data_IF_718017902792
#
_entry.id   IF_718017902792
#
_cell.length_a   1.000
_cell.length_b   1.000
_cell.length_c   1.000
_cell.angle_alpha   90.00
_cell.angle_beta   90.00
_cell.angle_gamma   90.00
#
_symmetry.space_group_name_H-M   'P 1'
#
loop_
_entity.id
_entity.type
_entity.pdbx_description
1 polymer ?
2 non-polymer ?
3 non-polymer ?
4 water ?
#
# COMPACT_ATOMS: atom_id res chain seq x y z
N UNK A 24 -19.40 -3.09 -20.37
CA UNK A 24 -19.87 -1.87 -19.71
C UNK A 24 -19.99 -2.07 -18.20
N UNK A 25 -20.26 -3.30 -17.78
CA UNK A 25 -20.39 -3.64 -16.37
C UNK A 25 -19.07 -4.23 -15.87
N UNK A 26 -18.39 -3.46 -15.04
CA UNK A 26 -17.05 -3.80 -14.61
C UNK A 26 -17.03 -4.54 -13.29
N UNK A 27 -15.91 -5.21 -13.04
CA UNK A 27 -15.65 -5.83 -11.76
C UNK A 27 -14.39 -5.20 -11.18
N UNK A 28 -14.40 -5.03 -9.87
CA UNK A 28 -13.28 -4.47 -9.15
C UNK A 28 -12.83 -5.26 -7.93
N UNK A 29 -11.54 -5.17 -7.62
CA UNK A 29 -10.94 -5.86 -6.48
C UNK A 29 -10.52 -4.92 -5.37
N UNK A 30 -10.79 -5.33 -4.15
CA UNK A 30 -10.27 -4.67 -2.96
C UNK A 30 -10.04 -5.74 -1.91
N UNK A 31 -8.94 -5.69 -1.17
CA UNK A 31 -8.61 -6.73 -0.20
C UNK A 31 -9.29 -6.55 1.16
N UNK A 32 -9.87 -5.37 1.42
CA UNK A 32 -10.24 -4.97 2.78
C UNK A 32 -11.65 -5.38 3.20
N UNK A 33 -11.89 -5.28 4.49
CA UNK A 33 -13.17 -5.69 5.07
C UNK A 33 -14.16 -4.56 5.15
N UNK A 34 -15.32 -4.84 5.74
CA UNK A 34 -16.36 -3.85 5.81
C UNK A 34 -15.95 -2.65 6.63
N UNK A 35 -16.38 -1.48 6.14
CA UNK A 35 -16.16 -0.25 6.87
C UNK A 35 -14.78 0.33 6.77
N UNK A 36 -13.83 -0.45 6.19
CA UNK A 36 -12.49 0.04 5.99
C UNK A 36 -12.55 1.19 5.01
N UNK A 37 -11.74 2.21 5.24
CA UNK A 37 -11.74 3.41 4.41
C UNK A 37 -11.74 3.09 2.94
N UNK A 38 -10.85 2.18 2.52
CA UNK A 38 -10.78 1.82 1.10
C UNK A 38 -12.04 1.16 0.56
N UNK A 39 -12.67 0.37 1.41
CA UNK A 39 -13.86 -0.32 1.04
C UNK A 39 -15.01 0.66 0.76
N UNK A 40 -15.23 1.53 1.72
CA UNK A 40 -16.31 2.53 1.64
C UNK A 40 -16.02 3.45 0.45
N UNK A 41 -14.75 3.79 0.27
CA UNK A 41 -14.37 4.68 -0.83
C UNK A 41 -14.49 4.02 -2.22
N UNK A 43 -16.68 1.71 -2.92
CA UNK A 43 -18.14 1.72 -3.12
C UNK A 43 -18.54 3.08 -3.66
N UNK A 44 -17.94 4.11 -3.11
CA UNK A 44 -18.24 5.47 -3.58
C UNK A 44 -17.78 5.70 -5.02
N UNK A 45 -16.60 5.18 -5.36
CA UNK A 45 -16.13 5.22 -6.72
C UNK A 45 -17.14 4.54 -7.64
N UNK A 46 -17.63 3.37 -7.26
CA UNK A 46 -18.60 2.67 -8.10
C UNK A 46 -19.89 3.50 -8.22
N UNK A 47 -20.36 4.06 -7.12
CA UNK A 47 -21.56 4.90 -7.14
C UNK A 47 -21.38 6.13 -8.05
N UNK A 48 -20.23 6.79 -7.89
CA UNK A 48 -19.96 7.99 -8.68
C UNK A 48 -19.74 7.68 -10.16
N UNK A 49 -19.15 6.54 -10.49
CA UNK A 49 -19.03 6.10 -11.87
C UNK A 49 -20.42 6.00 -12.51
N UNK A 50 -21.36 5.32 -11.83
CA UNK A 50 -22.70 5.17 -12.37
C UNK A 50 -23.43 6.50 -12.49
N UNK A 51 -23.25 7.38 -11.50
CA UNK A 51 -23.86 8.70 -11.58
C UNK A 51 -23.31 9.55 -12.73
N UNK A 52 -21.99 9.63 -12.84
CA UNK A 52 -21.38 10.59 -13.77
C UNK A 52 -21.45 10.11 -15.22
N UNK A 53 -21.62 8.80 -15.41
CA UNK A 53 -21.78 8.22 -16.75
C UNK A 53 -23.24 7.97 -17.10
N UNK A 54 -24.17 8.50 -16.31
CA UNK A 54 -25.59 8.23 -16.50
C UNK A 54 -25.97 6.77 -16.66
N UNK A 55 -25.25 5.89 -15.99
CA UNK A 55 -25.58 4.47 -16.00
C UNK A 55 -24.91 3.68 -17.13
N UNK A 56 -24.17 4.38 -17.98
CA UNK A 56 -23.51 3.71 -19.11
C UNK A 56 -22.40 2.81 -18.64
N UNK A 57 -21.76 3.17 -17.53
CA UNK A 57 -20.75 2.30 -16.94
C UNK A 57 -21.05 2.03 -15.46
N UNK A 58 -21.00 0.77 -15.06
CA UNK A 58 -21.17 0.41 -13.66
C UNK A 58 -20.03 -0.48 -13.19
N UNK A 59 -19.94 -0.65 -11.87
CA UNK A 59 -18.85 -1.39 -11.26
C UNK A 59 -19.36 -2.20 -10.09
N UNK A 60 -19.10 -3.51 -10.13
CA UNK A 60 -19.35 -4.38 -9.01
C UNK A 60 -18.04 -4.68 -8.25
N UNK A 62 -15.76 -6.58 -5.43
CA UNK A 62 -15.54 -7.74 -4.60
C UNK A 62 -14.51 -7.36 -3.55
N UNK A 63 -14.98 -7.01 -2.36
CA UNK A 63 -14.15 -6.65 -1.24
C UNK A 63 -13.62 -7.91 -0.53
N UNK A 64 -12.84 -7.70 0.53
CA UNK A 64 -12.35 -8.81 1.32
C UNK A 64 -11.44 -9.77 0.58
N UNK A 65 -10.88 -9.39 -0.57
CA UNK A 65 -9.93 -10.27 -1.24
C UNK A 65 -10.50 -11.58 -1.78
N UNK A 66 -11.83 -11.64 -1.90
CA UNK A 66 -12.47 -12.90 -2.25
C UNK A 66 -12.14 -13.31 -3.69
N UNK A 67 -11.62 -12.38 -4.49
CA UNK A 67 -11.18 -12.72 -5.84
C UNK A 67 -9.71 -13.20 -5.93
N UNK A 68 -8.96 -13.03 -4.86
CA UNK A 68 -7.62 -13.58 -4.84
C UNK A 68 -6.59 -12.66 -4.20
N UNK A 69 -5.35 -13.13 -4.21
CA UNK A 69 -4.28 -12.33 -3.62
C UNK A 69 -4.00 -11.06 -4.39
N UNK A 70 -3.27 -10.15 -3.78
CA UNK A 70 -3.01 -8.90 -4.47
C UNK A 70 -2.16 -9.12 -5.75
N UNK A 71 -1.08 -9.91 -5.67
CA UNK A 71 -0.36 -10.09 -6.95
C UNK A 71 -1.22 -10.73 -8.07
N UNK A 72 -2.06 -11.66 -7.71
CA UNK A 72 -2.93 -12.29 -8.68
C UNK A 72 -3.91 -11.24 -9.25
N UNK A 73 -4.48 -10.40 -8.39
CA UNK A 73 -5.41 -9.43 -8.88
C UNK A 73 -4.73 -8.44 -9.81
N UNK A 74 -3.51 -8.02 -9.46
CA UNK A 74 -2.74 -7.12 -10.33
C UNK A 74 -2.59 -7.77 -11.72
N UNK A 75 -2.24 -9.05 -11.78
CA UNK A 75 -2.15 -9.72 -13.06
C UNK A 75 -3.50 -9.75 -13.80
N UNK A 76 -4.59 -9.96 -13.08
CA UNK A 76 -5.91 -10.00 -13.74
C UNK A 76 -6.25 -8.63 -14.36
N UNK A 77 -5.94 -7.55 -13.66
CA UNK A 77 -6.21 -6.22 -14.20
C UNK A 77 -5.32 -5.97 -15.43
N UNK A 78 -4.06 -6.33 -15.33
CA UNK A 78 -3.15 -6.11 -16.46
C UNK A 78 -3.63 -6.90 -17.70
N UNK A 79 -4.09 -8.12 -17.46
CA UNK A 79 -4.54 -9.01 -18.53
C UNK A 79 -5.95 -8.69 -19.05
N UNK A 80 -6.66 -7.79 -18.39
CA UNK A 80 -8.01 -7.46 -18.77
C UNK A 80 -9.10 -8.41 -18.32
N UNK A 81 -8.77 -9.34 -17.44
CA UNK A 81 -9.76 -10.22 -16.85
C UNK A 81 -10.58 -9.52 -15.75
N UNK A 82 -10.03 -8.43 -15.23
CA UNK A 82 -10.68 -7.58 -14.23
C UNK A 82 -10.43 -6.16 -14.67
N UNK A 83 -11.41 -5.28 -14.54
CA UNK A 83 -11.21 -3.91 -15.00
C UNK A 83 -10.54 -3.01 -13.96
N UNK A 84 -10.85 -3.22 -12.69
CA UNK A 84 -10.53 -2.25 -11.65
C UNK A 84 -9.89 -2.92 -10.47
N UNK A 85 -8.93 -2.23 -9.84
CA UNK A 85 -8.43 -2.64 -8.55
C UNK A 85 -8.06 -1.42 -7.72
N UNK A 86 -8.23 -1.53 -6.41
CA UNK A 86 -7.54 -0.66 -5.48
C UNK A 86 -6.30 -1.43 -5.04
N UNK A 87 -5.16 -1.04 -5.58
CA UNK A 87 -3.90 -1.70 -5.31
C UNK A 87 -2.94 -0.82 -4.49
N UNK A 88 -2.39 -1.43 -3.46
CA UNK A 88 -1.20 -0.87 -2.81
C UNK A 88 -0.03 -0.91 -3.79
N UNK A 89 0.81 0.11 -3.82
CA UNK A 89 1.92 0.10 -4.79
C UNK A 89 3.04 -0.89 -4.47
N UNK A 90 3.07 -1.41 -3.24
CA UNK A 90 4.07 -2.40 -2.86
C UNK A 90 4.19 -3.58 -3.80
N UNK A 91 3.09 -4.29 -4.00
CA UNK A 91 3.10 -5.44 -4.94
C UNK A 91 3.12 -5.06 -6.43
N UNK A 92 2.90 -3.78 -6.73
CA UNK A 92 3.10 -3.28 -8.10
C UNK A 92 4.57 -3.08 -8.46
N UNK A 93 5.42 -2.90 -7.45
CA UNK A 93 6.81 -2.54 -7.69
C UNK A 93 7.57 -3.55 -8.52
N UNK A 94 7.35 -4.85 -8.26
CA UNK A 94 8.14 -5.82 -9.05
C UNK A 94 7.78 -5.78 -10.54
N UNK A 95 6.59 -5.29 -10.89
CA UNK A 95 6.14 -5.19 -12.29
C UNK A 95 6.59 -3.87 -12.96
N UNK A 96 6.71 -2.81 -12.16
CA UNK A 96 6.90 -1.45 -12.66
C UNK A 96 8.02 -0.73 -11.92
N UNK A 97 9.22 -0.66 -12.52
CA UNK A 97 10.38 -0.08 -11.85
C UNK A 97 10.14 1.27 -11.22
N UNK A 98 9.42 2.17 -11.90
CA UNK A 98 9.24 3.53 -11.38
C UNK A 98 8.35 3.47 -10.16
N UNK A 99 7.33 2.59 -10.19
CA UNK A 99 6.43 2.48 -9.05
C UNK A 99 7.16 1.91 -7.87
N UNK A 100 8.17 1.11 -8.15
CA UNK A 100 8.97 0.49 -7.12
C UNK A 100 9.68 1.51 -6.22
N UNK A 101 9.85 2.74 -6.68
CA UNK A 101 10.50 3.75 -5.87
C UNK A 101 9.76 4.05 -4.53
N UNK A 102 8.45 3.86 -4.48
CA UNK A 102 7.70 4.21 -3.26
C UNK A 102 7.82 3.11 -2.21
N UNK A 103 8.41 1.98 -2.61
CA UNK A 103 8.64 0.84 -1.76
C UNK A 103 10.04 0.90 -1.09
N UNK A 104 10.81 1.94 -1.38
CA UNK A 104 12.08 2.14 -0.67
C UNK A 104 11.84 2.60 0.76
N UNK A 105 12.42 1.88 1.74
CA UNK A 105 12.27 2.25 3.14
C UNK A 105 12.78 3.67 3.42
N UNK A 106 12.02 4.43 4.18
CA UNK A 106 12.44 5.76 4.62
C UNK A 106 12.65 6.76 3.48
N UNK A 107 11.90 6.63 2.38
CA UNK A 107 12.05 7.57 1.27
C UNK A 107 11.16 8.82 1.40
N UNK A 108 10.04 8.70 2.09
CA UNK A 108 9.23 9.86 2.43
C UNK A 108 9.43 10.18 3.91
N UNK A 109 9.31 11.45 4.28
CA UNK A 109 9.43 11.83 5.69
C UNK A 109 8.12 11.61 6.41
N UNK A 110 7.00 11.62 5.68
CA UNK A 110 5.68 11.40 6.25
C UNK A 110 4.64 11.40 5.14
N UNK A 111 3.38 11.15 5.52
CA UNK A 111 2.33 11.01 4.52
C UNK A 111 2.09 12.33 3.78
N UNK A 112 2.01 13.45 4.50
CA UNK A 112 1.81 14.68 3.74
C UNK A 112 2.91 14.90 2.71
N UNK A 113 4.15 14.57 3.07
CA UNK A 113 5.26 14.63 2.11
C UNK A 113 5.01 13.75 0.88
N UNK A 115 2.24 12.80 -0.50
CA UNK A 115 1.22 13.31 -1.39
C UNK A 115 1.78 14.49 -2.16
N UNK A 116 2.59 15.31 -1.49
CA UNK A 116 3.26 16.42 -2.18
C UNK A 116 4.11 15.88 -3.32
N UNK A 117 4.84 14.80 -3.06
CA UNK A 117 5.64 14.16 -4.09
C UNK A 117 4.80 13.58 -5.23
N UNK A 118 3.65 12.99 -4.90
CA UNK A 118 2.78 12.38 -5.91
C UNK A 118 2.02 13.37 -6.80
N UNK A 119 1.78 14.57 -6.29
CA UNK A 119 1.06 15.57 -7.08
C UNK A 119 2.04 16.34 -7.95
N UNK A 120 3.32 16.02 -7.80
CA UNK A 120 4.36 16.60 -8.64
C UNK A 120 4.90 15.63 -9.68
N UNK A 121 6.14 15.86 -10.10
CA UNK A 121 6.68 15.17 -11.28
C UNK A 121 6.88 13.68 -11.03
N UNK A 122 7.27 13.32 -9.82
CA UNK A 122 7.40 11.90 -9.46
C UNK A 122 6.15 11.11 -9.82
N UNK A 123 4.98 11.66 -9.50
CA UNK A 123 3.72 11.00 -9.79
C UNK A 123 3.49 10.73 -11.27
N UNK A 124 3.81 11.70 -12.13
CA UNK A 124 3.62 11.54 -13.56
C UNK A 124 4.51 10.41 -14.06
N UNK A 125 5.76 10.39 -13.57
CA UNK A 125 6.72 9.36 -13.97
C UNK A 125 6.23 7.97 -13.52
N UNK A 126 5.77 7.88 -12.28
CA UNK A 126 5.24 6.62 -11.76
C UNK A 126 4.04 6.17 -12.57
N UNK A 127 3.11 7.10 -12.83
CA UNK A 127 1.94 6.78 -13.65
C UNK A 127 2.31 6.33 -15.06
N UNK A 128 3.28 7.01 -15.67
CA UNK A 128 3.70 6.66 -17.01
C UNK A 128 4.21 5.24 -17.02
N UNK A 129 5.05 4.91 -16.04
CA UNK A 129 5.62 3.58 -15.94
C UNK A 129 4.52 2.56 -15.76
N UNK A 131 1.26 2.87 -16.67
CA UNK A 131 0.48 2.83 -17.89
C UNK A 131 1.21 1.99 -18.94
N UNK A 132 2.53 2.14 -18.97
CA UNK A 132 3.47 1.35 -19.77
C UNK A 132 3.36 -0.18 -19.58
N UNK A 133 3.02 -0.60 -18.37
CA UNK A 133 2.74 -2.02 -18.09
C UNK A 133 1.26 -2.37 -18.04
N UNK A 134 0.41 -1.52 -18.62
CA UNK A 134 -0.98 -1.87 -18.86
C UNK A 134 -1.95 -1.52 -17.74
N UNK A 135 -1.45 -0.79 -16.75
CA UNK A 135 -2.30 -0.42 -15.63
C UNK A 135 -2.30 1.09 -15.35
N UNK A 136 -3.45 1.69 -15.56
CA UNK A 136 -3.56 3.15 -15.45
C UNK A 136 -4.02 3.57 -14.03
N UNK A 137 -3.17 4.29 -13.26
CA UNK A 137 -3.71 4.84 -12.01
C UNK A 137 -4.61 6.05 -12.28
N UNK A 138 -5.74 6.09 -11.59
CA UNK A 138 -6.75 7.12 -11.71
C UNK A 138 -6.78 8.08 -10.54
N UNK A 139 -6.35 7.65 -9.37
CA UNK A 139 -6.29 8.49 -8.18
C UNK A 139 -5.47 7.78 -7.13
N UNK A 140 -4.98 8.54 -6.16
CA UNK A 140 -4.16 8.02 -5.10
C UNK A 140 -4.93 7.93 -3.76
N UNK A 141 -4.78 6.81 -3.07
CA UNK A 141 -5.33 6.61 -1.74
C UNK A 141 -4.24 6.62 -0.69
N UNK A 142 -4.58 7.04 0.53
CA UNK A 142 -3.69 7.02 1.70
C UNK A 142 -3.71 5.63 2.32
N UNK A 143 -2.53 5.14 2.71
CA UNK A 143 -2.41 3.92 3.53
C UNK A 143 -1.45 4.16 4.68
N UNK A 144 -1.24 5.44 5.01
CA UNK A 144 -0.42 5.79 6.14
C UNK A 144 1.00 5.27 6.09
N UNK A 145 1.62 5.22 7.28
CA UNK A 145 2.91 4.59 7.44
C UNK A 145 2.77 3.19 8.04
N UNK A 146 3.63 2.28 7.57
CA UNK A 146 3.73 0.93 8.07
C UNK A 146 4.79 0.81 9.18
N UNK A 147 4.44 0.13 10.25
CA UNK A 147 5.34 -0.12 11.38
C UNK A 147 5.29 -1.58 11.83
N UNK A 148 6.34 -2.01 12.53
CA UNK A 148 6.48 -3.38 12.95
C UNK A 148 5.53 -3.76 14.08
N UNK A 149 5.08 -5.00 14.04
CA UNK A 149 4.40 -5.57 15.19
C UNK A 149 4.78 -7.03 15.38
N UNK A 150 4.79 -7.49 16.63
CA UNK A 150 5.11 -8.88 16.94
C UNK A 150 4.58 -9.20 18.33
N UNK A 151 4.62 -10.48 18.69
CA UNK A 151 4.02 -10.94 19.92
C UNK A 151 5.00 -11.09 21.07
N UNK A 152 6.28 -10.95 20.79
CA UNK A 152 7.33 -11.28 21.77
C UNK A 152 7.86 -10.06 22.54
N UNK A 153 8.24 -9.01 21.83
CA UNK A 153 8.92 -7.90 22.49
C UNK A 153 8.88 -6.62 21.68
N UNK A 154 9.06 -5.48 22.35
CA UNK A 154 9.21 -4.22 21.62
C UNK A 154 10.43 -4.22 20.71
N UNK A 155 10.35 -3.46 19.62
CA UNK A 155 11.50 -3.18 18.75
C UNK A 155 11.90 -1.72 18.93
N UNK A 156 13.14 -1.49 19.36
CA UNK A 156 13.67 -0.13 19.49
C UNK A 156 14.93 0.10 18.69
N UNK A 157 15.65 -0.98 18.42
CA UNK A 157 16.88 -0.90 17.63
C UNK A 157 16.91 -2.06 16.65
N UNK A 158 17.71 -1.93 15.58
CA UNK A 158 17.88 -3.05 14.65
C UNK A 158 18.24 -4.36 15.36
N UNK A 159 19.03 -4.30 16.43
CA UNK A 159 19.33 -5.49 17.20
C UNK A 159 18.08 -6.26 17.62
N UNK A 160 16.97 -5.57 17.88
CA UNK A 160 15.74 -6.25 18.30
C UNK A 160 15.09 -7.07 17.19
N UNK A 161 15.48 -6.82 15.94
CA UNK A 161 14.93 -7.54 14.79
C UNK A 161 15.77 -8.77 14.46
N UNK A 162 16.99 -8.83 14.98
CA UNK A 162 17.88 -9.94 14.64
C UNK A 162 17.22 -11.26 15.03
N UNK A 163 17.15 -12.18 14.08
CA UNK A 163 16.59 -13.49 14.29
C UNK A 163 15.08 -13.55 14.20
N UNK A 165 11.44 -13.67 12.54
CA UNK A 165 10.81 -14.02 11.27
C UNK A 165 9.73 -12.99 11.04
N UNK A 166 9.92 -12.14 10.04
CA UNK A 166 8.96 -11.07 9.78
C UNK A 166 8.32 -11.22 8.39
N UNK A 167 6.99 -11.30 8.39
CA UNK A 167 6.26 -11.35 7.14
C UNK A 167 6.32 -10.00 6.46
N UNK A 168 6.49 -10.07 5.14
CA UNK A 168 6.42 -8.90 4.28
C UNK A 168 5.60 -9.19 3.06
N UNK A 170 5.00 -9.25 -1.13
CA UNK A 170 5.78 -9.85 -2.21
C UNK A 170 6.57 -8.84 -3.07
N UNK A 171 7.70 -8.39 -2.55
CA UNK A 171 8.59 -7.44 -3.21
C UNK A 171 9.97 -7.60 -2.60
N UNK A 172 10.98 -7.90 -3.43
CA UNK A 172 12.32 -8.17 -2.89
C UNK A 172 12.94 -6.98 -2.16
N UNK A 173 12.44 -5.76 -2.40
CA UNK A 173 12.89 -4.64 -1.58
C UNK A 173 12.59 -4.87 -0.10
N UNK A 174 11.47 -5.52 0.18
CA UNK A 174 11.05 -5.72 1.57
C UNK A 174 11.79 -6.90 2.21
N UNK A 175 12.12 -7.90 1.40
CA UNK A 175 12.94 -9.00 1.90
C UNK A 175 14.32 -8.43 2.25
N UNK A 176 14.85 -7.59 1.38
CA UNK A 176 16.08 -6.89 1.71
C UNK A 176 16.06 -6.05 2.98
N UNK A 178 14.29 -6.42 5.59
CA UNK A 178 14.31 -7.24 6.80
C UNK A 178 15.69 -7.87 7.01
N UNK A 179 16.28 -8.38 5.93
CA UNK A 179 17.58 -9.04 6.02
C UNK A 179 18.64 -8.07 6.55
N UNK A 180 18.53 -6.78 6.19
CA UNK A 180 19.53 -5.79 6.65
C UNK A 180 19.35 -5.36 8.12
N UNK A 181 18.19 -5.69 8.68
CA UNK A 181 17.95 -5.50 10.10
C UNK A 181 18.25 -6.80 10.83
N UNK A 182 18.73 -7.80 10.09
CA UNK A 182 19.12 -9.08 10.65
C UNK A 182 17.99 -10.05 10.87
N UNK A 183 16.81 -9.72 10.35
CA UNK A 183 15.68 -10.62 10.47
C UNK A 183 15.64 -11.60 9.33
N UNK A 184 14.63 -12.47 9.38
CA UNK A 184 14.43 -13.46 8.37
C UNK A 184 13.07 -13.17 7.73
N UNK A 185 13.11 -12.64 6.52
CA UNK A 185 11.86 -12.24 5.85
C UNK A 185 11.05 -13.42 5.36
N UNK A 186 9.74 -13.24 5.37
CA UNK A 186 8.83 -14.24 4.87
C UNK A 186 7.78 -13.58 4.02
N UNK A 187 7.98 -13.56 2.71
CA UNK A 187 6.94 -13.00 1.87
C UNK A 187 5.72 -13.91 1.87
N UNK A 189 1.11 -13.90 1.36
CA UNK A 189 -0.16 -13.27 1.10
C UNK A 189 -0.75 -12.70 2.40
N UNK A 190 -1.33 -11.52 2.30
CA UNK A 190 -1.92 -10.82 3.42
C UNK A 190 -2.91 -11.68 4.16
N UNK A 191 -3.73 -12.44 3.41
CA UNK A 191 -4.80 -13.24 3.98
C UNK A 191 -4.28 -14.29 4.96
N UNK A 192 -3.04 -14.72 4.76
CA UNK A 192 -2.47 -15.86 5.49
C UNK A 192 -1.70 -15.43 6.74
N UNK A 193 -1.56 -14.12 6.92
CA UNK A 193 -0.74 -13.60 8.02
C UNK A 193 -1.32 -13.90 9.45
N UNK A 194 -2.62 -13.78 9.66
CA UNK A 194 -3.22 -14.05 10.95
C UNK A 194 -2.88 -15.46 11.45
N UNK A 195 -3.13 -16.48 10.62
CA UNK A 195 -2.81 -17.84 11.01
C UNK A 195 -1.32 -18.00 11.29
N UNK A 196 -0.47 -17.40 10.46
CA UNK A 196 0.95 -17.57 10.59
C UNK A 196 1.44 -16.98 11.90
N UNK A 197 0.90 -15.84 12.32
CA UNK A 197 1.25 -15.24 13.60
C UNK A 197 0.73 -16.10 14.75
N UNK A 198 -0.50 -16.60 14.60
CA UNK A 198 -1.15 -17.49 15.58
C UNK A 198 -0.29 -18.71 15.90
N UNK A 199 0.18 -19.39 14.86
CA UNK A 199 0.93 -20.64 15.02
C UNK A 199 2.45 -20.46 15.17
N UNK A 200 2.93 -19.23 15.02
CA UNK A 200 4.37 -18.99 15.17
C UNK A 200 5.20 -19.28 13.93
N UNK A 201 4.55 -19.51 12.78
CA UNK A 201 5.26 -19.63 11.51
C UNK A 201 6.01 -18.33 11.18
N UNK A 202 5.45 -17.18 11.55
CA UNK A 202 6.21 -15.94 11.57
C UNK A 202 6.10 -15.36 12.97
N UNK A 203 7.06 -14.53 13.34
CA UNK A 203 7.06 -13.88 14.64
C UNK A 203 6.35 -12.54 14.61
N UNK A 204 6.36 -11.87 13.46
CA UNK A 204 5.82 -10.53 13.36
C UNK A 204 5.54 -10.17 11.92
N UNK A 205 5.08 -8.94 11.75
CA UNK A 205 4.79 -8.40 10.45
C UNK A 205 4.85 -6.88 10.57
N UNK A 206 4.34 -6.16 9.57
CA UNK A 206 4.37 -4.70 9.61
C UNK A 206 3.23 -4.13 8.78
N UNK A 207 2.63 -3.04 9.27
CA UNK A 207 1.51 -2.46 8.57
C UNK A 207 1.05 -1.19 9.24
N UNK A 208 0.07 -0.53 8.63
CA UNK A 208 -0.52 0.66 9.23
C UNK A 208 -1.51 0.29 10.35
N UNK A 209 -1.96 1.28 11.13
CA UNK A 209 -2.88 0.99 12.22
C UNK A 209 -4.17 0.30 11.80
N UNK A 210 -4.83 0.80 10.74
CA UNK A 210 -6.11 0.18 10.37
C UNK A 210 -6.03 -1.31 9.94
N UNK A 211 -4.95 -1.69 9.28
CA UNK A 211 -4.76 -3.09 8.87
C UNK A 211 -4.42 -3.95 10.08
N UNK A 212 -3.59 -3.43 10.96
CA UNK A 212 -3.19 -4.14 12.18
C UNK A 212 -4.44 -4.47 12.97
N UNK A 213 -5.35 -3.51 13.02
CA UNK A 213 -6.58 -3.68 13.75
C UNK A 213 -7.59 -4.57 12.99
N UNK A 214 -7.89 -4.27 11.73
CA UNK A 214 -8.99 -4.95 11.00
C UNK A 214 -8.82 -6.45 10.71
N UNK A 215 -7.57 -6.90 10.59
CA UNK A 215 -7.25 -8.28 10.25
C UNK A 215 -7.21 -9.16 11.49
N UNK A 216 -7.21 -8.51 12.63
CA UNK A 216 -7.08 -9.21 13.91
C UNK A 216 -5.64 -9.44 14.33
N UNK A 217 -4.68 -8.94 13.54
CA UNK A 217 -3.29 -9.24 13.86
C UNK A 217 -2.94 -8.77 15.27
N UNK A 218 -3.56 -7.69 15.73
CA UNK A 218 -3.21 -7.16 17.04
C UNK A 218 -3.51 -8.17 18.15
N UNK A 219 -4.47 -9.08 17.94
CA UNK A 219 -4.83 -10.10 18.94
C UNK A 219 -3.78 -11.19 19.09
N UNK A 220 -2.96 -11.34 18.05
CA UNK A 220 -1.96 -12.39 18.00
C UNK A 220 -0.53 -11.86 17.88
N UNK A 221 -0.39 -10.53 17.95
CA UNK A 221 0.89 -9.81 17.89
C UNK A 221 0.77 -8.47 18.63
N UNK A 222 0.80 -8.49 19.96
CA UNK A 222 0.42 -7.30 20.72
C UNK A 222 1.44 -6.25 21.07
N UNK A 223 2.62 -6.30 20.47
CA UNK A 223 3.57 -5.18 20.56
C UNK A 223 3.60 -4.45 19.21
N UNK A 224 3.33 -3.15 19.20
CA UNK A 224 3.37 -2.36 17.97
C UNK A 224 4.43 -1.27 18.17
N UNK A 225 5.41 -1.26 17.29
CA UNK A 225 6.55 -0.36 17.40
C UNK A 225 6.59 0.56 16.19
N UNK A 226 6.52 1.87 16.46
CA UNK A 226 6.36 2.90 15.43
C UNK A 226 7.62 3.22 14.65
N UNK A 227 8.09 2.23 13.90
CA UNK A 227 9.24 2.38 13.02
C UNK A 227 8.89 3.25 11.83
N UNK A 228 7.64 3.17 11.37
CA UNK A 228 7.21 3.95 10.22
C UNK A 228 8.23 3.87 9.08
N UNK A 229 8.64 2.64 8.77
CA UNK A 229 9.73 2.35 7.84
C UNK A 229 9.33 2.39 6.38
N UNK A 230 8.03 2.23 6.11
CA UNK A 230 7.52 2.31 4.74
C UNK A 230 6.30 3.23 4.73
N UNK A 231 6.22 4.10 3.72
CA UNK A 231 5.08 4.97 3.50
C UNK A 231 4.72 4.80 2.02
N UNK A 232 3.79 3.89 1.76
CA UNK A 232 3.46 3.42 0.42
C UNK A 232 2.03 3.87 0.09
N UNK A 233 1.83 4.54 -1.06
CA UNK A 233 0.49 4.96 -1.43
C UNK A 233 -0.25 3.81 -2.11
N UNK A 234 -1.54 3.98 -2.29
CA UNK A 234 -2.31 3.06 -3.10
C UNK A 234 -2.93 3.83 -4.22
N UNK A 235 -3.51 3.11 -5.15
CA UNK A 235 -4.23 3.75 -6.22
C UNK A 235 -5.58 3.07 -6.48
N UNK A 236 -6.44 3.76 -7.18
CA UNK A 236 -7.51 3.18 -7.95
C UNK A 236 -6.90 2.96 -9.33
N UNK A 237 -6.90 1.71 -9.81
CA UNK A 237 -6.16 1.15 -10.99
C UNK A 237 -7.24 0.76 -12.01
N UNK A 238 -7.04 1.04 -13.29
CA UNK A 238 -7.89 0.47 -14.36
C UNK A 238 -7.00 -0.13 -15.43
N UNK A 239 -7.47 -1.24 -15.99
CA UNK A 239 -6.87 -1.82 -17.17
C UNK A 239 -6.83 -0.77 -18.28
N UNK A 240 -5.65 -0.53 -18.86
CA UNK A 240 -5.51 0.60 -19.76
C UNK A 240 -6.31 0.46 -21.07
N UNK A 241 -6.49 -0.77 -21.55
CA UNK A 241 -7.29 -0.97 -22.76
C UNK A 241 -8.74 -0.57 -22.54
N UNK A 242 -9.28 -1.00 -21.42
CA UNK A 242 -10.61 -0.60 -20.97
C UNK A 242 -10.74 0.93 -20.94
N UNK A 243 -9.78 1.60 -20.33
CA UNK A 243 -9.81 3.05 -20.20
C UNK A 243 -9.69 3.75 -21.56
N UNK A 244 -8.78 3.26 -22.39
CA UNK A 244 -8.52 3.92 -23.65
C UNK A 244 -9.67 3.79 -24.63
N UNK A 245 -10.54 2.81 -24.41
CA UNK A 245 -11.68 2.58 -25.28
C UNK A 245 -12.82 3.56 -24.98
N UNK A 246 -12.71 4.30 -23.88
CA UNK A 246 -13.75 5.26 -23.55
C UNK A 246 -13.66 6.48 -24.44
N UNK A 247 -14.79 7.12 -24.63
CA UNK A 247 -14.83 8.45 -25.20
C UNK A 247 -14.10 9.44 -24.29
N UNK A 248 -13.80 10.62 -24.81
CA UNK A 248 -13.11 11.63 -24.03
C UNK A 248 -13.94 12.03 -22.83
N UNK A 249 -15.24 12.24 -23.02
CA UNK A 249 -16.07 12.64 -21.92
C UNK A 249 -16.24 11.51 -20.88
N UNK A 251 -13.87 9.22 -20.17
CA UNK A 251 -12.61 9.25 -19.44
C UNK A 251 -12.65 10.34 -18.38
N UNK A 252 -13.22 11.48 -18.73
CA UNK A 252 -13.29 12.59 -17.77
C UNK A 252 -14.18 12.20 -16.59
N UNK A 253 -15.31 11.56 -16.89
CA UNK A 253 -16.19 11.06 -15.83
C UNK A 253 -15.54 10.04 -14.91
N UNK A 254 -14.81 9.07 -15.49
CA UNK A 254 -14.13 8.03 -14.71
C UNK A 254 -13.06 8.65 -13.82
N UNK A 255 -12.27 9.58 -14.37
CA UNK A 255 -11.23 10.27 -13.58
C UNK A 255 -11.82 11.10 -12.44
N UNK A 256 -12.90 11.83 -12.74
CA UNK A 256 -13.56 12.66 -11.72
C UNK A 256 -14.14 11.76 -10.59
N UNK A 257 -14.77 10.64 -10.96
CA UNK A 257 -15.25 9.70 -9.96
C UNK A 257 -14.12 9.20 -9.08
N UNK A 258 -13.01 8.82 -9.72
CA UNK A 258 -11.86 8.31 -9.00
C UNK A 258 -11.26 9.35 -8.09
N UNK A 259 -11.07 10.54 -8.60
CA UNK A 259 -10.50 11.61 -7.79
C UNK A 259 -11.36 11.93 -6.56
N UNK A 260 -12.66 12.04 -6.79
CA UNK A 260 -13.58 12.36 -5.71
C UNK A 260 -13.65 11.22 -4.67
N UNK A 261 -13.66 9.96 -5.13
CA UNK A 261 -13.56 8.84 -4.25
C UNK A 261 -12.31 8.94 -3.39
N UNK A 262 -11.19 9.32 -4.03
CA UNK A 262 -9.94 9.41 -3.27
C UNK A 262 -9.91 10.53 -2.24
N UNK A 263 -10.48 11.69 -2.56
CA UNK A 263 -10.58 12.73 -1.53
C UNK A 263 -11.42 12.25 -0.34
N UNK A 264 -12.50 11.51 -0.62
CA UNK A 264 -13.31 10.93 0.46
C UNK A 264 -12.52 9.89 1.27
N UNK A 265 -11.81 9.01 0.55
CA UNK A 265 -10.97 8.01 1.18
C UNK A 265 -9.98 8.62 2.15
N UNK A 266 -9.40 9.75 1.73
CA UNK A 266 -8.40 10.40 2.55
C UNK A 266 -9.04 10.95 3.83
N UNK A 267 -10.26 11.49 3.72
CA UNK A 267 -11.01 11.92 4.93
C UNK A 267 -11.35 10.73 5.82
N UNK A 268 -11.84 9.64 5.23
CA UNK A 268 -12.15 8.44 6.00
C UNK A 268 -10.88 7.90 6.67
N UNK A 269 -9.79 7.90 5.91
CA UNK A 269 -8.53 7.32 6.38
C UNK A 269 -8.03 7.98 7.66
N UNK A 270 -8.00 9.31 7.70
CA UNK A 270 -7.44 9.97 8.86
C UNK A 270 -8.25 9.72 10.14
N UNK A 271 -9.57 9.66 10.03
CA UNK A 271 -10.39 9.29 11.18
C UNK A 271 -10.15 7.83 11.60
N UNK A 272 -9.79 6.98 10.65
CA UNK A 272 -9.75 5.54 10.93
C UNK A 272 -8.46 5.19 11.62
N UNK A 273 -7.38 5.87 11.25
CA UNK A 273 -6.09 5.62 11.85
C UNK A 273 -6.17 5.86 13.35
N UNK A 274 -6.89 6.90 13.73
CA UNK A 274 -6.98 7.24 15.14
C UNK A 274 -7.89 6.28 15.89
N UNK A 275 -9.03 5.95 15.28
CA UNK A 275 -9.99 5.02 15.87
C UNK A 275 -9.40 3.62 16.02
N UNK A 276 -8.66 3.18 14.99
CA UNK A 276 -7.99 1.88 15.01
C UNK A 276 -6.95 1.84 16.10
N UNK A 277 -6.10 2.85 16.12
CA UNK A 277 -5.06 2.88 17.13
C UNK A 277 -5.69 2.87 18.53
N UNK A 278 -6.77 3.62 18.70
CA UNK A 278 -7.38 3.72 20.03
C UNK A 278 -8.01 2.40 20.46
N UNK A 279 -8.68 1.73 19.52
CA UNK A 279 -9.31 0.46 19.83
C UNK A 279 -8.30 -0.62 20.20
N UNK A 280 -7.14 -0.65 19.55
CA UNK A 280 -6.19 -1.71 19.90
C UNK A 280 -5.40 -1.41 21.18
N UNK A 281 -5.15 -0.12 21.45
CA UNK A 281 -4.51 0.29 22.70
C UNK A 281 -5.41 -0.06 23.87
N UNK A 282 -6.71 0.08 23.67
CA UNK A 282 -7.67 -0.24 24.73
C UNK A 282 -7.73 -1.74 24.98
N UNK A 283 -7.46 -2.53 23.94
CA UNK A 283 -7.55 -3.97 24.01
C UNK A 283 -6.27 -4.57 24.59
N UNK A 284 -5.29 -3.71 24.82
CA UNK A 284 -4.13 -4.11 25.58
C UNK A 284 -2.83 -4.05 24.81
N UNK A 285 -2.87 -3.58 23.57
CA UNK A 285 -1.64 -3.50 22.79
C UNK A 285 -0.66 -2.58 23.46
N UNK A 286 0.58 -3.02 23.51
CA UNK A 286 1.66 -2.23 24.05
C UNK A 286 2.39 -1.51 22.95
N UNK A 287 2.27 -0.19 22.93
CA UNK A 287 2.84 0.63 21.86
C UNK A 287 4.13 1.28 22.32
N UNK A 288 5.11 1.31 21.43
CA UNK A 288 6.31 2.10 21.64
C UNK A 288 6.71 2.93 20.41
N UNK A 289 7.22 4.13 20.67
CA UNK A 289 7.88 4.94 19.66
C UNK A 289 9.29 4.41 19.48
N UNK A 290 9.89 4.74 18.32
CA UNK A 290 11.31 4.47 18.08
C UNK A 290 12.07 5.81 18.06
N UNK A 291 12.70 6.15 19.18
CA UNK A 291 13.38 7.44 19.32
C UNK A 291 14.49 7.69 18.30
N UNK A 292 15.35 6.70 18.10
CA UNK A 292 16.44 6.82 17.14
C UNK A 292 16.19 5.93 15.93
N UNK A 293 15.52 6.48 14.92
CA UNK A 293 15.28 5.72 13.70
C UNK A 293 16.52 5.69 12.81
N UNK A 294 17.52 6.48 13.15
CA UNK A 294 18.66 6.65 12.26
C UNK A 294 19.38 5.36 11.91
N UNK A 295 19.51 4.43 12.88
CA UNK A 295 20.22 3.19 12.53
C UNK A 295 19.39 2.27 11.63
N UNK A 296 18.07 2.39 11.70
CA UNK A 296 17.20 1.67 10.78
C UNK A 296 17.41 2.21 9.39
N UNK A 297 17.40 3.53 9.26
CA UNK A 297 17.67 4.15 7.97
C UNK A 297 19.05 3.80 7.44
N UNK A 298 20.07 3.91 8.29
CA UNK A 298 21.44 3.68 7.83
C UNK A 298 21.59 2.29 7.27
N UNK A 299 20.86 1.34 7.84
CA UNK A 299 20.98 -0.05 7.47
C UNK A 299 20.38 -0.33 6.07
N UNK A 301 21.08 1.30 3.38
CA UNK A 301 21.98 1.72 2.31
C UNK A 301 22.03 0.69 1.19
N UNK A 302 22.25 -0.59 1.53
CA UNK A 302 22.34 -1.69 0.55
C UNK A 302 21.04 -1.95 -0.25
N UNK A 303 19.89 -1.62 0.31
CA UNK A 303 18.63 -1.80 -0.41
C UNK A 303 18.49 -0.70 -1.48
N UNK A 304 18.78 0.54 -1.10
CA UNK A 304 18.74 1.66 -2.05
C UNK A 304 19.78 1.44 -3.12
N UNK A 305 20.99 1.18 -2.71
CA UNK A 305 22.08 0.97 -3.62
C UNK A 305 21.76 -0.19 -4.57
N UNK A 306 21.03 -1.17 -4.07
CA UNK A 306 20.68 -2.33 -4.90
C UNK A 306 19.50 -2.06 -5.87
N UNK A 307 18.66 -1.08 -5.54
CA UNK A 307 17.69 -0.57 -6.51
C UNK A 307 18.38 0.28 -7.59
N UNK A 308 19.40 1.02 -7.20
CA UNK A 308 20.12 1.88 -8.13
C UNK A 308 20.83 1.03 -9.17
N UNK A 309 21.35 -0.11 -8.71
CA UNK A 309 22.09 -1.01 -9.58
C UNK A 309 21.15 -1.71 -10.54
N UNK A 310 19.94 -2.01 -10.09
CA UNK A 310 18.94 -2.65 -10.95
C UNK A 310 18.28 -1.66 -11.91
N UNK A 311 18.26 -0.38 -11.52
CA UNK A 311 17.50 0.65 -12.22
C UNK A 311 18.28 1.97 -12.27
N UNK A 312 19.42 1.97 -12.98
CA UNK A 312 20.29 3.17 -13.03
C UNK A 312 19.54 4.42 -13.47
N UNK A 313 18.64 4.25 -14.43
CA UNK A 313 17.85 5.35 -14.97
C UNK A 313 16.96 6.03 -13.96
N UNK A 314 16.71 5.36 -12.84
CA UNK A 314 15.72 5.84 -11.90
C UNK A 314 16.35 6.46 -10.66
N UNK A 315 17.68 6.55 -10.64
CA UNK A 315 18.37 7.24 -9.55
C UNK A 315 17.83 8.67 -9.38
N UNK A 316 17.68 9.41 -10.51
CA UNK A 316 17.12 10.76 -10.48
C UNK A 316 15.69 10.82 -9.94
N UNK A 317 14.90 9.77 -10.09
CA UNK A 317 13.55 9.75 -9.51
C UNK A 317 13.67 9.74 -7.99
N UNK A 318 14.59 8.93 -7.49
CA UNK A 318 14.83 8.84 -6.06
C UNK A 318 15.31 10.18 -5.50
N UNK A 319 16.27 10.81 -6.18
CA UNK A 319 16.80 12.10 -5.72
C UNK A 319 15.75 13.20 -5.77
N UNK A 320 14.93 13.17 -6.81
CA UNK A 320 13.81 14.09 -6.97
C UNK A 320 12.84 14.03 -5.79
N UNK A 321 12.54 12.82 -5.33
CA UNK A 321 11.64 12.64 -4.20
C UNK A 321 12.27 13.15 -2.91
N UNK A 322 13.54 12.81 -2.71
CA UNK A 322 14.23 13.16 -1.48
C UNK A 322 14.51 14.66 -1.42
N UNK A 323 14.48 15.31 -2.58
CA UNK A 323 14.73 16.75 -2.65
C UNK A 323 13.45 17.55 -2.42
N UNK A 324 12.31 16.87 -2.44
CA UNK A 324 11.01 17.55 -2.33
C UNK A 324 10.71 17.88 -0.88
N UNK A 325 10.21 19.10 -0.64
CA UNK A 325 9.94 19.53 0.73
C UNK A 325 8.64 18.92 1.20
#
# INVERSE_FOLDING_TARGET
XHHHHHHSSGVDLGTENLYFQSXDNWRGWNIHVDGYPNTVAXDKFAELLAVKTGGEYTLQXFHGGTLGSQPDAIEQVRAGALEIGNFNLGPIGPLVPAANVVSLPFIFKDVPHXFRVLDGEAGKIIAAGXAEKGIQPLAWYDAGARSFYNGEKPINTPADVEGXKVRVXNNELFTGXIAELGGNPSPXAFAEVYQALKTGVVDGAENNWPSYESTGHFEVAGFYSLSQHLIIPECICINIGTFNALSDEXKTAVLEAAQESALYQRDLWNKREAASRAAVEAAGVVVNEIADKAPFQAAXAPVYEAYFEANPDLRPLVELIQATE
#
